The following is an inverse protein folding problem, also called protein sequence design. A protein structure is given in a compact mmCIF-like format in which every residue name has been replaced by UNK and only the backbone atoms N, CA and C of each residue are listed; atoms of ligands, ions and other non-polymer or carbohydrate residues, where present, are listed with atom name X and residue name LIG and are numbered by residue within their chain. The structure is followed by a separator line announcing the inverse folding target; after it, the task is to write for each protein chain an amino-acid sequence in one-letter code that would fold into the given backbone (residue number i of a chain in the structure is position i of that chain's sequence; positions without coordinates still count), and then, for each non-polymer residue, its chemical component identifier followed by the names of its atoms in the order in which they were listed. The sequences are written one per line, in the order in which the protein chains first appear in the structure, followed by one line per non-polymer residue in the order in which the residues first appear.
data_IF_189363341068
#
_entry.id   IF_189363341068
#
_cell.length_a   1.000
_cell.length_b   1.000
_cell.length_c   1.000
_cell.angle_alpha   90.00
_cell.angle_beta   90.00
_cell.angle_gamma   90.00
#
_symmetry.space_group_name_H-M   'P 1'
#
loop_
_entity.id
_entity.type
_entity.pdbx_description
1 polymer ?
#
# COMPACT_ATOMS: atom_id res chain seq x y z
N UNK A 1 -18.40 19.54 -7.01
CA UNK A 1 -17.70 18.66 -8.00
C UNK A 1 -18.04 17.56 -7.43
N UNK A 2 -18.09 16.27 -8.40
CA UNK A 2 -18.83 14.88 -8.07
C UNK A 2 -17.95 14.13 -7.03
N UNK A 3 -18.80 13.50 -6.07
CA UNK A 3 -18.46 13.17 -4.69
C UNK A 3 -17.25 12.02 -5.66
N UNK A 4 -16.29 12.05 -4.60
CA UNK A 4 -15.24 10.91 -4.73
C UNK A 4 -15.64 9.12 -3.91
N UNK A 5 -15.92 8.06 -4.11
CA UNK A 5 -15.89 7.31 -3.23
C UNK A 5 -14.77 6.02 -3.80
N UNK A 6 -14.20 5.58 -2.61
CA UNK A 6 -13.23 4.19 -2.77
C UNK A 6 -13.62 3.34 -1.88
N UNK A 7 -13.61 2.33 -2.91
CA UNK A 7 -14.30 1.10 -2.98
C UNK A 7 -12.87 -0.25 -2.28
N UNK A 8 -12.88 -0.37 -0.83
CA UNK A 8 -11.40 -1.22 -0.67
C UNK A 8 -12.24 -2.55 0.39
N UNK A 9 -11.15 -3.24 0.22
CA UNK A 9 -10.89 -4.35 1.05
C UNK A 9 -10.62 -4.06 2.36
N UNK A 10 -11.01 -5.02 3.64
CA UNK A 10 -10.45 -4.70 4.54
C UNK A 10 -8.89 -4.16 4.63
N UNK A 11 -9.09 -3.21 5.52
CA UNK A 11 -7.73 -2.89 5.73
C UNK A 11 -6.78 -3.52 6.78
N UNK A 12 -6.89 -4.19 7.23
CA UNK A 12 -6.15 -5.18 8.18
C UNK A 12 -5.27 -5.80 6.74
N UNK A 13 -6.10 -6.17 5.87
CA UNK A 13 -5.15 -6.97 4.72
C UNK A 13 -5.07 -6.61 3.78
N UNK A 14 -5.96 -5.64 3.32
CA UNK A 14 -6.12 -4.83 2.12
C UNK A 14 -4.80 -4.14 1.48
N UNK A 15 -3.75 -4.99 1.05
CA UNK A 15 -2.75 -3.89 0.48
C UNK A 15 -2.40 -3.14 -0.41
N UNK A 16 -3.12 -4.21 -1.79
CA UNK A 16 -4.03 -2.84 -2.65
C UNK A 16 -4.85 -1.91 -2.35
N UNK A 17 -5.42 -1.56 -1.47
CA UNK A 17 -6.83 -0.86 -1.47
C UNK A 17 -5.91 0.40 -0.08
N UNK A 18 -4.75 0.18 0.40
CA UNK A 18 -3.90 0.95 1.43
C UNK A 18 -3.18 2.39 0.04
N UNK A 19 -3.06 1.84 -0.81
CA UNK A 19 -2.13 2.36 -2.16
C UNK A 19 -2.79 3.91 -2.13
N UNK A 20 -4.37 3.57 -2.85
CA UNK A 20 -4.62 5.03 -3.39
C UNK A 20 -5.40 5.26 -2.26
N UNK A 21 -5.32 5.31 -0.82
CA UNK A 21 -6.29 5.33 0.49
C UNK A 21 -5.36 6.99 0.37
N UNK A 22 -3.88 6.18 0.86
CA UNK A 22 -2.77 7.28 0.96
C UNK A 22 -2.64 8.42 -0.03
N UNK A 23 -2.65 7.95 -0.95
CA UNK A 23 -3.01 8.81 -2.45
C UNK A 23 -3.59 9.91 -1.86
N UNK A 24 -4.99 9.69 -1.55
CA UNK A 24 -6.05 10.42 -1.43
C UNK A 24 -5.95 11.31 -0.24
N UNK A 25 -5.46 10.66 0.80
CA UNK A 25 -5.68 11.65 1.98
C UNK A 25 -3.81 12.52 1.63
N UNK A 26 -3.59 11.75 0.88
CA UNK A 26 -2.20 12.89 0.90
C UNK A 26 -2.62 14.40 0.18
N UNK A 27 -3.61 13.95 -1.48
CA UNK A 27 -3.86 15.04 -1.97
C UNK A 27 -4.64 16.29 -1.28
N UNK A 28 -5.02 16.08 0.01
CA UNK A 28 -6.23 16.79 0.76
C UNK A 28 -7.71 16.08 0.38
N UNK A 29 -7.76 15.45 -0.56
CA UNK A 29 -9.12 14.78 -1.07
C UNK A 29 -10.58 14.63 -0.34
N UNK A 30 -11.55 15.09 -0.03
CA UNK A 30 -12.34 14.48 0.73
C UNK A 30 -13.23 13.53 -0.13
N UNK A 31 -13.27 12.00 0.12
CA UNK A 31 -13.51 10.93 -0.22
C UNK A 31 -14.65 10.12 0.84
N UNK A 32 -15.34 9.43 0.23
CA UNK A 32 -16.26 8.44 1.13
C UNK A 32 -15.63 7.18 0.73
N UNK A 33 -15.66 6.19 2.01
CA UNK A 33 -14.61 5.15 1.74
C UNK A 33 -16.08 4.00 2.20
N UNK A 34 -15.57 3.07 1.40
CA UNK A 34 -17.17 1.25 1.20
C UNK A 34 -16.23 0.39 1.45
N UNK A 35 -16.38 -0.31 2.62
CA UNK A 35 -15.61 -1.46 2.93
C UNK A 35 -16.13 -2.72 2.42
N UNK A 36 -15.27 -3.58 1.48
CA UNK A 36 -15.97 -4.68 0.89
C UNK A 36 -15.00 -5.80 1.65
N UNK A 37 -15.73 -6.76 2.48
CA UNK A 37 -14.89 -7.52 3.23
C UNK A 37 -14.13 -8.45 2.65
N UNK A 38 -12.75 -9.04 2.46
CA UNK A 38 -12.26 -9.88 1.79
C UNK A 38 -12.54 -11.01 1.97
N UNK A 39 -12.26 -12.29 1.53
CA UNK A 39 -12.58 -13.69 2.01
C UNK A 39 -13.28 -13.95 2.72
N UNK A 40 -14.86 -13.25 2.69
CA UNK A 40 -16.39 -13.55 3.16
C UNK A 40 -16.47 -14.77 2.39
N UNK A 41 -17.54 -15.69 3.21
CA UNK A 41 -18.37 -16.68 2.47
C UNK A 41 -19.24 -16.13 1.70
N UNK A 42 -19.48 -16.04 0.44
CA UNK A 42 -20.65 -15.87 -0.80
C UNK A 42 -20.48 -15.33 -1.42
N UNK A 43 -22.23 -14.04 -1.72
CA UNK A 43 -22.33 -12.66 -2.96
C UNK A 43 -20.97 -12.18 -3.08
N UNK A 44 -19.78 -12.12 -2.60
CA UNK A 44 -18.75 -10.98 -2.81
C UNK A 44 -18.11 -11.04 -3.99
N UNK A 45 -18.10 -11.68 -5.25
CA UNK A 45 -17.39 -11.78 -6.27
C UNK A 45 -18.71 -10.81 -6.90
N UNK A 46 -19.85 -11.31 -7.17
CA UNK A 46 -20.89 -10.27 -7.39
C UNK A 46 -20.61 -8.50 -6.87
N UNK A 47 -20.83 -8.47 -5.49
CA UNK A 47 -20.69 -7.03 -5.20
C UNK A 47 -19.61 -6.50 -5.64
N UNK A 48 -18.30 -6.77 -5.22
CA UNK A 48 -17.08 -6.06 -6.29
C UNK A 48 -17.46 -5.90 -7.22
N UNK A 49 -17.99 -7.16 -8.21
CA UNK A 49 -18.46 -6.56 -9.50
C UNK A 49 -19.47 -5.46 -9.92
N UNK A 50 -20.45 -5.14 -8.69
CA UNK A 50 -21.34 -4.10 -9.29
C UNK A 50 -20.33 -2.70 -8.77
N UNK A 51 -18.90 -2.85 -8.23
CA UNK A 51 -18.15 -1.08 -8.33
C UNK A 51 -16.75 -1.19 -9.01
N UNK A 52 -16.39 -2.56 -9.53
CA UNK A 52 -15.10 -2.49 -10.07
C UNK A 52 -14.98 -3.73 -11.38
N UNK A 53 -15.16 -2.99 -12.75
CA UNK A 53 -14.83 -4.52 -13.91
C UNK A 53 -13.67 -5.34 -13.42
N UNK A 54 -12.81 -5.18 -12.88
CA UNK A 54 -11.98 -6.09 -12.54
C UNK A 54 -12.43 -7.70 -11.94
N UNK A 55 -13.71 -7.02 -11.06
CA UNK A 55 -13.97 -7.51 -9.87
C UNK A 55 -13.40 -7.95 -8.32
N UNK A 56 -12.11 -6.84 -8.45
CA UNK A 56 -11.41 -6.35 -7.50
C UNK A 56 -11.32 -5.22 -6.64
N UNK A 57 -10.48 -4.87 -5.73
CA UNK A 57 -10.78 -3.73 -5.17
C UNK A 57 -9.28 -3.56 -5.07
N UNK A 58 -8.61 -2.19 -4.59
CA UNK A 58 -9.60 -1.06 -4.81
C UNK A 58 -10.19 -0.94 -6.05
N UNK A 59 -11.16 0.09 -5.72
CA UNK A 59 -11.88 0.67 -7.22
C UNK A 59 -12.46 2.48 -6.65
N UNK A 60 -11.94 3.38 -7.32
CA UNK A 60 -12.43 4.80 -6.94
C UNK A 60 -13.31 5.38 -8.15
N UNK A 61 -14.92 5.85 -7.41
CA UNK A 61 -15.58 6.22 -8.41
C UNK A 61 -15.77 7.58 -8.14
N UNK A 62 -15.90 8.30 -9.42
CA UNK A 62 -15.72 9.92 -9.15
C UNK A 62 -16.75 10.19 -10.37
N UNK A 63 -18.49 10.68 -9.82
CA UNK A 63 -19.59 10.49 -10.65
C UNK A 63 -19.33 9.24 -11.30
N UNK A 64 -19.74 9.46 -13.03
CA UNK A 64 -19.76 8.36 -13.50
C UNK A 64 -18.74 7.59 -14.07
N UNK A 65 -17.26 7.62 -13.36
CA UNK A 65 -16.33 7.62 -13.76
C UNK A 65 -15.55 6.44 -12.67
N UNK A 66 -15.03 5.24 -13.27
CA UNK A 66 -14.86 4.22 -12.47
C UNK A 66 -13.43 3.69 -12.80
N UNK A 67 -12.44 4.11 -11.99
CA UNK A 67 -11.09 3.73 -12.06
C UNK A 67 -10.95 2.58 -11.23
N UNK A 68 -10.01 1.56 -11.73
CA UNK A 68 -9.93 0.30 -11.27
C UNK A 68 -7.99 -0.13 -11.19
N UNK A 69 -7.77 -0.43 -10.30
CA UNK A 69 -5.59 -1.10 -10.39
C UNK A 69 -5.64 0.49 -9.37
N UNK A 70 -4.68 0.37 -8.50
CA UNK A 70 -4.31 0.80 -7.21
C UNK A 70 -3.54 1.99 -8.22
N UNK A 71 -2.84 1.54 -8.92
CA UNK A 71 -1.66 2.75 -9.45
C UNK A 71 -2.64 3.50 -10.57
N UNK A 72 -3.35 2.84 -11.66
CA UNK A 72 -3.96 4.00 -11.88
C UNK A 72 -4.77 5.07 -10.97
N UNK A 73 -5.61 4.58 -10.35
CA UNK A 73 -6.23 5.67 -9.48
C UNK A 73 -5.31 6.67 -8.79
N UNK A 74 -4.10 6.21 -8.35
CA UNK A 74 -3.18 7.17 -7.86
C UNK A 74 -2.61 8.36 -8.86
N UNK A 75 -2.37 7.62 -10.03
CA UNK A 75 -2.43 8.42 -11.32
C UNK A 75 -3.25 9.43 -11.23
N UNK A 76 -4.72 9.22 -11.45
CA UNK A 76 -5.81 10.16 -11.30
C UNK A 76 -5.83 11.08 -10.50
N UNK A 77 -5.73 10.34 -9.27
CA UNK A 77 -5.60 11.69 -8.09
C UNK A 77 -4.66 12.71 -7.96
N UNK A 78 -3.29 12.02 -8.82
CA UNK A 78 -1.94 13.29 -9.16
C UNK A 78 -2.69 14.19 -10.27
N UNK A 79 -3.45 13.68 -10.99
CA UNK A 79 -4.05 15.03 -12.36
C UNK A 79 -5.09 15.06 -11.52
N UNK A 80 -6.03 15.03 -10.84
CA UNK A 80 -7.32 15.73 -10.39
C UNK A 80 -6.83 16.55 -9.17
N UNK A 81 -5.59 16.53 -8.74
CA UNK A 81 -5.09 17.08 -7.49
C UNK A 81 -3.67 17.52 -7.81
N UNK A 82 -3.34 18.49 -8.82
CA UNK A 82 -2.06 18.72 -9.32
C UNK A 82 -1.42 19.45 -8.03
N UNK A 83 -1.95 20.17 -7.13
CA UNK A 83 -1.13 20.99 -6.01
C UNK A 83 -0.84 20.17 -5.05
N UNK A 84 -1.02 19.04 -4.79
CA UNK A 84 -0.58 17.70 -4.28
C UNK A 84 0.92 17.53 -4.73
N UNK A 85 1.49 17.61 -6.01
CA UNK A 85 2.45 17.08 -5.90
C UNK A 85 2.81 15.83 -5.86
N UNK A 86 1.85 14.99 -6.09
CA UNK A 86 2.04 13.23 -5.46
C UNK A 86 3.54 12.51 -6.58
N UNK A 87 3.94 13.19 -7.44
CA UNK A 87 4.63 12.76 -7.95
C UNK A 87 5.82 14.20 -8.38
N UNK A 88 7.08 13.36 -7.91
CA UNK A 88 8.46 14.75 -8.22
C UNK A 88 8.11 15.49 -9.14
N UNK A 89 8.55 16.67 -9.72
CA UNK A 89 8.20 18.12 -10.16
C UNK A 89 9.99 17.56 -11.24
N UNK A 90 10.91 17.15 -10.67
CA UNK A 90 11.82 16.76 -11.96
C UNK A 90 11.96 15.80 -12.65
N UNK A 91 11.56 15.57 -13.92
CA UNK A 91 11.86 14.71 -14.85
C UNK A 91 12.22 13.41 -15.01
N UNK A 92 13.72 13.73 -14.76
CA UNK A 92 14.18 12.34 -14.45
C UNK A 92 13.81 11.24 -12.76
N UNK A 93 13.39 12.53 -11.72
CA UNK A 93 13.02 11.89 -10.48
C UNK A 93 11.76 11.06 -10.84
N UNK A 94 10.77 11.90 -11.53
CA UNK A 94 9.66 11.65 -12.31
C UNK A 94 9.27 10.25 -12.62
N UNK A 95 10.51 9.99 -13.32
CA UNK A 95 10.48 8.84 -14.58
C UNK A 95 10.95 7.83 -13.08
N UNK A 96 11.90 7.82 -12.72
CA UNK A 96 12.37 6.60 -11.62
C UNK A 96 11.11 6.43 -11.10
N UNK A 97 10.42 7.17 -10.62
CA UNK A 97 9.22 7.30 -9.56
C UNK A 97 7.87 6.15 -9.89
N UNK A 98 8.17 6.52 -11.36
CA UNK A 98 7.05 5.66 -11.93
C UNK A 98 7.31 4.34 -12.34
N UNK A 99 8.83 4.61 -12.78
CA UNK A 99 9.51 2.50 -13.14
C UNK A 99 9.45 2.02 -11.37
N UNK A 100 9.62 2.53 -10.23
CA UNK A 100 9.87 1.60 -9.16
C UNK A 100 8.06 1.44 -8.68
N UNK A 101 7.36 2.35 -8.87
CA UNK A 101 5.85 2.13 -8.94
C UNK A 101 5.53 0.80 -9.46
N UNK A 102 5.80 1.14 -10.72
CA UNK A 102 5.04 -0.02 -11.33
C UNK A 102 5.70 -1.32 -11.25
N UNK A 103 7.14 -1.64 -11.30
CA UNK A 103 7.72 -2.77 -10.73
C UNK A 103 7.23 -3.38 -9.67
N UNK A 104 6.70 -2.58 -8.27
CA UNK A 104 6.02 -2.36 -7.19
C UNK A 104 4.70 -3.11 -7.55
N UNK A 105 3.93 -2.76 -8.10
CA UNK A 105 2.48 -3.32 -8.93
C UNK A 105 2.78 -5.08 -9.64
N UNK A 106 3.53 -5.11 -10.49
CA UNK A 106 3.72 -6.18 -11.23
C UNK A 106 5.08 -7.21 -10.24
N UNK A 107 5.64 -6.70 -9.68
CA UNK A 107 6.86 -7.78 -9.31
C UNK A 107 6.67 -8.11 -7.89
N UNK A 108 7.57 -9.11 -7.31
CA UNK A 108 7.83 -9.42 -5.75
C UNK A 108 6.50 -10.03 -5.32
N UNK A 109 6.40 -11.10 -6.19
CA UNK A 109 4.88 -12.01 -5.63
C UNK A 109 5.49 -13.31 -4.50
N UNK A 110 6.86 -13.27 -4.48
CA UNK A 110 7.60 -13.97 -3.00
C UNK A 110 7.15 -13.47 -1.79
N UNK A 111 7.84 -12.08 -2.09
CA UNK A 111 7.37 -11.57 -0.50
C UNK A 111 6.11 -11.32 0.00
N UNK A 112 5.08 -10.91 -1.30
CA UNK A 112 3.50 -10.74 -0.76
C UNK A 112 3.25 -12.38 -0.48
N UNK A 113 3.21 -13.24 -0.36
CA UNK A 113 3.28 -14.99 -0.45
C UNK A 113 3.91 -15.02 0.94
N UNK A 114 5.14 -14.86 1.05
CA UNK A 114 5.71 -15.08 2.38
C UNK A 114 4.73 -14.16 3.46
N UNK A 115 5.11 -13.38 3.84
CA UNK A 115 4.17 -12.05 4.59
C UNK A 115 3.60 -11.40 3.87
N UNK A 116 1.75 -12.04 4.09
CA UNK A 116 0.73 -11.16 3.81
C UNK A 116 0.43 -9.93 4.72
N UNK A 117 -0.02 -8.99 4.07
CA UNK A 117 -0.37 -7.80 5.30
C UNK A 117 -1.20 -8.50 5.96
N UNK A 118 -1.07 -8.20 7.60
CA UNK A 118 -1.77 -7.51 9.01
C UNK A 118 -1.39 -6.98 9.92
N UNK A 119 -1.85 -5.30 9.25
CA UNK A 119 -1.20 -4.07 10.32
C UNK A 119 -1.51 -4.28 11.77
N UNK A 120 -2.45 -5.39 12.22
CA UNK A 120 -2.81 -5.30 13.50
C UNK A 120 -1.77 -6.24 14.28
N UNK A 121 -0.93 -7.06 13.45
CA UNK A 121 -0.54 -8.08 14.63
C UNK A 121 1.22 -7.52 14.39
N UNK A 122 2.04 -8.14 15.13
CA UNK A 122 3.38 -8.57 15.60
C UNK A 122 3.67 -9.77 15.20
N UNK A 123 4.23 -10.18 14.45
CA UNK A 123 5.12 -11.65 14.36
C UNK A 123 6.68 -11.96 14.21
N UNK A 124 7.21 -12.43 15.11
CA UNK A 124 8.50 -13.18 15.13
C UNK A 124 8.52 -14.75 14.33
N UNK A 125 9.76 -15.27 14.02
CA UNK A 125 10.74 -16.14 13.78
C UNK A 125 9.74 -16.86 12.85
N UNK A 126 8.90 -15.83 11.57
CA UNK A 126 8.45 -16.64 10.40
C UNK A 126 9.32 -17.01 9.39
N UNK A 127 9.60 -18.30 8.68
CA UNK A 127 10.40 -18.68 8.00
C UNK A 127 10.75 -17.64 6.66
N UNK A 128 11.22 -17.32 6.24
CA UNK A 128 11.18 -16.68 4.68
C UNK A 128 12.29 -17.16 3.93
N UNK A 129 11.81 -17.55 2.94
CA UNK A 129 12.24 -18.68 1.45
C UNK A 129 13.12 -17.91 1.20
N UNK A 130 14.38 -18.28 0.22
CA UNK A 130 15.34 -17.79 -0.94
C UNK A 130 14.49 -17.01 -1.39
N UNK A 131 13.66 -17.02 -2.55
CA UNK A 131 12.65 -16.02 -3.32
C UNK A 131 12.18 -15.04 -2.41
N UNK A 132 11.92 -15.24 -1.31
CA UNK A 132 11.30 -13.68 -0.71
C UNK A 132 12.06 -13.37 -0.06
N UNK A 133 13.37 -13.62 0.46
CA UNK A 133 14.60 -12.93 0.87
C UNK A 133 15.60 -12.08 -0.89
N UNK A 134 15.12 -12.32 -1.78
CA UNK A 134 15.85 -12.27 -3.40
C UNK A 134 14.67 -10.82 -3.26
N UNK A 135 13.63 -10.98 -3.00
CA UNK A 135 12.61 -9.77 -3.29
C UNK A 135 12.78 -8.69 -2.15
N UNK A 136 12.91 -9.02 -0.82
CA UNK A 136 13.47 -8.18 0.48
C UNK A 136 14.55 -7.29 -0.43
N UNK A 137 15.74 -8.11 -0.70
CA UNK A 137 17.23 -7.70 -0.82
C UNK A 137 16.70 -6.68 -2.07
N UNK A 138 15.84 -6.91 -3.16
CA UNK A 138 15.72 -5.86 -4.18
C UNK A 138 14.90 -4.83 -3.84
N UNK A 139 13.50 -4.85 -3.14
CA UNK A 139 13.23 -3.82 -2.21
C UNK A 139 14.05 -2.76 -1.45
N UNK A 140 14.89 -3.35 -1.12
CA UNK A 140 16.22 -2.58 0.00
C UNK A 140 16.64 -1.47 -1.02
N UNK A 141 17.22 -2.03 -2.00
CA UNK A 141 17.91 -1.61 -3.13
C UNK A 141 17.25 -0.79 -3.91
N UNK A 142 16.11 -0.94 -4.54
CA UNK A 142 15.60 0.21 -4.75
C UNK A 142 15.05 1.48 -4.10
N UNK A 143 15.10 1.34 -2.83
CA UNK A 143 14.69 2.06 -1.22
C UNK A 143 15.84 2.88 -1.37
N UNK A 144 17.14 2.06 -1.10
CA UNK A 144 18.72 2.82 -1.15
C UNK A 144 18.65 3.84 -2.35
N UNK A 145 18.81 2.96 -3.52
CA UNK A 145 18.86 4.04 -4.66
C UNK A 145 17.81 5.44 -5.32
N UNK A 146 16.50 5.07 -4.47
CA UNK A 146 15.74 6.24 -4.96
C UNK A 146 16.30 7.33 -3.44
N UNK A 147 16.38 6.75 -2.45
CA UNK A 147 16.87 7.93 -1.17
C UNK A 147 18.23 8.41 -1.85
N UNK A 148 19.47 7.47 -1.92
CA UNK A 148 20.78 8.42 -2.54
C UNK A 148 20.28 9.14 -3.26
N UNK A 149 19.89 9.03 -4.36
CA UNK A 149 19.46 9.73 -5.99
C UNK A 149 18.68 11.15 -5.74
N UNK A 150 17.71 10.95 -4.94
CA UNK A 150 16.57 11.92 -5.20
C UNK A 150 15.97 12.18 -3.57
N UNK A 151 16.66 11.69 -2.43
CA UNK A 151 15.95 11.61 -1.07
C UNK A 151 16.35 13.29 -0.35
N UNK A 152 17.23 14.12 -1.45
CA UNK A 152 17.58 14.97 -0.21
C UNK A 152 16.52 16.25 0.53
N UNK A 153 15.48 16.03 -0.17
CA UNK A 153 14.66 16.91 0.37
C UNK A 153 13.19 16.19 1.70
N UNK A 154 13.40 15.47 2.28
CA UNK A 154 12.93 14.73 3.21
C UNK A 154 13.00 13.63 3.52
N UNK A 155 12.05 12.62 4.07
CA UNK A 155 12.39 11.20 4.83
C UNK A 155 11.44 10.11 3.69
N UNK A 156 11.11 10.59 2.55
CA UNK A 156 10.56 9.47 1.89
C UNK A 156 11.59 9.03 0.51
N UNK A 157 10.90 8.36 -0.11
CA UNK A 157 11.91 8.01 -1.55
C UNK A 157 12.18 8.89 -2.13
N UNK A 158 11.70 9.95 -2.91
CA UNK A 158 11.72 10.58 -3.51
C UNK A 158 11.96 12.39 -2.74
N UNK A 159 12.57 12.23 -1.32
CA UNK A 159 12.22 13.61 -0.37
C UNK A 159 10.73 13.70 0.47
N UNK A 160 9.67 14.19 -0.29
CA UNK A 160 8.58 14.61 -0.24
C UNK A 160 7.58 12.98 0.10
N UNK A 161 6.39 12.99 0.00
CA UNK A 161 5.95 11.67 0.14
C UNK A 161 5.72 11.86 -1.32
N UNK A 162 5.10 10.94 -2.24
CA UNK A 162 5.01 10.81 -3.88
C UNK A 162 4.01 9.17 -3.76
N UNK A 163 3.62 9.17 -4.64
CA UNK A 163 3.34 7.84 -5.07
C UNK A 163 3.51 6.63 -5.10
N UNK A 164 5.34 7.07 -5.25
CA UNK A 164 5.83 5.50 -4.69
C UNK A 164 5.88 5.16 -3.23
N UNK A 165 5.82 5.96 -2.70
CA UNK A 165 5.70 5.52 -1.24
C UNK A 165 4.21 4.88 -0.65
N UNK A 166 3.45 6.03 -1.69
CA UNK A 166 1.87 5.10 -1.46
C UNK A 166 1.89 3.62 -1.39
N UNK A 167 2.84 3.20 -2.82
CA UNK A 167 2.86 1.91 -3.42
C UNK A 167 3.63 1.11 -2.77
N UNK A 168 4.97 1.36 -1.42
CA UNK A 168 5.97 0.69 -0.95
C UNK A 168 4.76 0.66 0.01
N UNK A 169 3.95 1.47 0.70
CA UNK A 169 4.16 1.53 2.37
C UNK A 169 3.25 0.07 2.82
N UNK A 170 2.39 -0.89 1.79
CA UNK A 170 2.41 -2.18 2.35
C UNK A 170 3.43 -3.00 2.51
N UNK A 171 4.68 -2.56 1.70
CA UNK A 171 5.48 -3.35 2.23
C UNK A 171 6.37 -3.21 3.29
N UNK A 172 6.18 -1.80 3.88
CA UNK A 172 6.89 -1.34 5.06
C UNK A 172 6.08 -2.09 6.11
N UNK A 173 5.52 -1.73 5.79
CA UNK A 173 3.83 -2.70 7.22
C UNK A 173 3.80 -3.83 6.85
N UNK A 174 4.81 -4.62 6.40
CA UNK A 174 4.79 -6.09 6.32
C UNK A 174 6.06 -6.25 6.80
N UNK A 175 7.62 -5.49 6.65
CA UNK A 175 8.49 -5.64 7.38
C UNK A 175 8.99 -5.26 8.59
N UNK A 176 7.58 -4.29 9.06
CA UNK A 176 7.66 -4.23 10.72
C UNK A 176 6.53 -5.25 11.22
N UNK A 177 5.42 -5.69 10.62
CA UNK A 177 4.90 -6.69 11.35
C UNK A 177 5.65 -8.34 11.41
N UNK A 178 6.40 -8.47 10.47
CA UNK A 178 7.31 -9.82 10.52
C UNK A 178 8.48 -9.72 11.13
N UNK A 179 9.05 -8.36 11.79
CA UNK A 179 10.13 -7.95 11.89
C UNK A 179 11.45 -8.33 11.21
N UNK A 180 11.08 -7.80 9.93
CA UNK A 180 12.35 -8.03 8.70
C UNK A 180 13.19 -7.63 9.34
N UNK A 181 14.77 -8.24 8.74
CA UNK A 181 15.89 -7.62 9.34
C UNK A 181 15.90 -6.60 8.04
N UNK A 182 16.28 -5.26 8.53
CA UNK A 182 16.67 -3.86 7.28
C UNK A 182 18.14 -2.92 7.56
N UNK A 183 18.57 -2.94 6.60
CA UNK A 183 19.71 -1.84 6.27
C UNK A 183 19.19 -0.37 7.38
N UNK A 184 19.85 0.22 7.79
CA UNK A 184 19.60 1.73 8.66
C UNK A 184 18.84 2.96 7.70
N UNK A 185 18.81 2.37 6.08
CA UNK A 185 17.93 3.77 5.46
C UNK A 185 16.48 2.96 5.57
N UNK A 186 16.65 1.81 5.05
CA UNK A 186 15.23 1.16 4.78
C UNK A 186 14.27 0.56 6.25
N UNK A 187 15.41 0.54 7.47
CA UNK A 187 14.37 1.02 8.76
C UNK A 187 14.16 2.12 8.78
N UNK A 188 14.69 3.51 8.69
CA UNK A 188 14.59 4.90 9.19
C UNK A 188 13.07 5.14 7.81
N UNK A 189 12.94 4.97 6.82
CA UNK A 189 12.39 4.65 5.56
C UNK A 189 10.49 4.05 6.15
N UNK A 190 10.55 2.63 6.81
CA UNK A 190 9.73 2.00 7.34
C UNK A 190 9.13 3.25 8.43
N UNK A 191 10.39 3.36 9.35
CA UNK A 191 9.74 3.88 10.55
C UNK A 191 8.68 5.30 9.95
N UNK A 192 9.45 5.77 8.69
CA UNK A 192 9.11 7.48 8.37
C UNK A 192 7.64 7.22 7.91
N UNK A 193 7.17 6.29 7.21
CA UNK A 193 5.77 5.58 6.63
C UNK A 193 5.14 5.28 7.65
N UNK A 194 5.03 4.20 8.74
CA UNK A 194 4.24 4.42 9.98
C UNK A 194 4.03 5.35 10.60
N UNK A 195 4.82 6.41 10.56
CA UNK A 195 4.73 7.58 11.56
C UNK A 195 3.62 8.66 10.91
N UNK A 196 3.26 8.09 9.46
CA UNK A 196 2.04 9.00 8.90
C UNK A 196 1.29 9.05 9.18
N UNK A 197 0.55 10.01 9.23
CA UNK A 197 -0.79 10.29 10.17
C UNK A 197 -2.11 9.58 9.48
N UNK A 198 -2.26 9.65 8.05
CA UNK A 198 -2.75 8.69 7.31
C UNK A 198 -2.71 7.33 8.08
N UNK A 199 -1.37 6.78 7.88
CA UNK A 199 -1.03 5.55 8.09
C UNK A 199 -1.50 4.86 9.57
N UNK A 200 -1.59 5.94 10.57
CA UNK A 200 -1.90 5.70 11.50
C UNK A 200 -3.42 6.14 11.89
N UNK A 201 -4.10 6.55 11.44
CA UNK A 201 -5.53 6.64 11.15
C UNK A 201 -5.96 4.62 10.18
N UNK A 202 -5.62 5.01 9.42
CA UNK A 202 -5.39 3.16 8.79
C UNK A 202 -5.43 2.18 9.66
N UNK A 203 -4.27 2.25 10.74
CA UNK A 203 -4.19 1.40 11.67
C UNK A 203 -4.89 1.21 12.60
N UNK A 204 -5.36 2.46 12.90
CA UNK A 204 -6.70 2.51 13.72
C UNK A 204 -7.88 1.89 13.71
N UNK A 205 -8.78 2.62 12.50
CA UNK A 205 -9.76 2.09 11.58
C UNK A 205 -9.67 0.28 11.36
N UNK A 206 -7.98 -0.09 11.06
CA UNK A 206 -7.92 -1.59 10.98
C UNK A 206 -8.08 -2.74 12.08
N UNK A 207 -7.85 -2.52 13.25
CA UNK A 207 -8.20 -2.98 14.62
C UNK A 207 -9.71 -2.61 14.98
N UNK A 208 -10.52 -1.99 14.33
CA UNK A 208 -12.00 -1.93 14.72
C UNK A 208 -12.47 -2.57 13.87
N UNK A 209 -11.79 -3.29 12.79
CA UNK A 209 -12.49 -4.08 11.93
C UNK A 209 -13.05 -5.56 12.38
N UNK A 210 -14.07 -6.06 12.35
CA UNK A 210 -14.52 -7.51 13.09
C UNK A 210 -14.28 -8.57 12.66
N UNK A 211 -14.08 -8.41 11.35
CA UNK A 211 -13.85 -9.22 10.10
C UNK A 211 -12.26 -9.76 10.36
N UNK A 212 -12.12 -11.03 10.25
CA UNK A 212 -10.61 -11.70 10.17
C UNK A 212 -10.82 -12.49 8.94
N UNK A 213 -9.31 -12.66 8.62
CA UNK A 213 -8.85 -13.96 8.00
C UNK A 213 -8.17 -14.79 8.19
N UNK A 214 -8.79 -16.11 8.77
CA UNK A 214 -8.19 -16.96 9.52
C UNK A 214 -6.51 -17.32 9.26
N UNK A 215 -6.49 -18.05 7.72
CA UNK A 215 -5.42 -17.62 7.31
C UNK A 215 -4.22 -16.95 7.57
N UNK A 216 -4.26 -15.70 8.04
CA UNK A 216 -3.36 -14.39 8.06
C UNK A 216 -3.39 -14.55 9.34
N UNK A 217 -4.25 -14.68 10.18
CA UNK A 217 -4.26 -14.47 12.03
C UNK A 217 -3.64 -15.92 12.05
N UNK A 218 -3.53 -17.04 11.54
CA UNK A 218 -3.02 -18.31 12.16
C UNK A 218 -0.85 -18.46 11.72
N UNK A 219 -0.77 -17.14 10.87
CA UNK A 219 0.70 -17.00 10.61
C UNK A 219 1.50 -16.98 12.05
N UNK A 220 2.65 -17.77 12.58
CA UNK A 220 3.19 -17.22 13.34
C UNK A 220 2.60 -17.80 15.25
N UNK A 221 1.74 -18.58 14.80
CA UNK A 221 0.65 -19.30 16.23
C UNK A 221 1.19 -20.58 15.73
N UNK A 222 2.44 -20.80 17.08
CA UNK A 222 2.77 -22.29 16.87
C UNK A 222 1.92 -22.66 17.97
N UNK A 223 1.47 -24.43 17.82
CA UNK A 223 0.48 -24.82 18.63
C UNK A 223 1.16 -24.60 19.99
N UNK A 224 -0.51 -24.03 20.82
CA UNK A 224 -0.51 -24.78 22.22
C UNK A 224 -0.52 -26.02 22.90
#
# INVERSE_FOLDING_TARGET
MAELTLYIGNRSYSSWSLRPWLALKHAGAEFDEVVIPLRAPGVRTLEIQRHSPSGKVPALKHGALTIWESLAIAEYVAESFPDAKLWPEARDARAVARAVSAEMASSFAALRTALPMNVRRKIQGVAITEAASQDIARVQAIWNDCRSRFGQGGEFLFGRFSVADAMYAPVATRFDTYGVELDAVSQRYVASILALPAMQEWIAKAKEEPHIIEAYEAIGVVGK
#
